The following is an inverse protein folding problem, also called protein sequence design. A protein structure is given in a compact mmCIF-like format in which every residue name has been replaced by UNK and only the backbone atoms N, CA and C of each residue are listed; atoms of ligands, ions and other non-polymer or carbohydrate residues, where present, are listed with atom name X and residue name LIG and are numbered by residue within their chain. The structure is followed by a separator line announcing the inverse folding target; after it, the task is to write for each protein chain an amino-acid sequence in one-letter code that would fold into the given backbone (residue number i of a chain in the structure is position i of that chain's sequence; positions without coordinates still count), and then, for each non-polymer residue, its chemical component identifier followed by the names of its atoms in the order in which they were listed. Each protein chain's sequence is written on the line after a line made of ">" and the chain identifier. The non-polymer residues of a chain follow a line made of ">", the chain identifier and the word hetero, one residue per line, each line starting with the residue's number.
data_IF_722892388305
#
_entry.id   IF_722892388305
#
_cell.length_a   1.000
_cell.length_b   1.000
_cell.length_c   1.000
_cell.angle_alpha   90.00
_cell.angle_beta   90.00
_cell.angle_gamma   90.00
#
_symmetry.space_group_name_H-M   'P 1'
#
loop_
_entity.id
_entity.type
_entity.pdbx_description
1 polymer ?
#
# COMPACT_ATOMS: atom_id res chain seq x y z
N UNK A 1 -19.82 -3.01 -20.62
CA UNK A 1 -19.90 -4.40 -19.52
C UNK A 1 -19.13 -4.09 -18.69
N UNK A 2 -20.86 -3.60 -17.68
CA UNK A 2 -19.85 -3.68 -15.97
C UNK A 2 -19.68 -5.15 -15.62
N UNK A 3 -18.74 -5.03 -15.36
CA UNK A 3 -18.57 -6.55 -14.95
C UNK A 3 -18.34 -6.07 -13.03
N UNK A 4 -19.72 -7.02 -12.12
CA UNK A 4 -18.94 -6.59 -10.94
C UNK A 4 -18.44 -6.91 -9.77
N UNK A 5 -17.44 -6.48 -9.93
CA UNK A 5 -16.07 -7.11 -9.25
C UNK A 5 -16.37 -7.65 -8.29
N UNK A 6 -16.87 -9.30 -7.41
CA UNK A 6 -17.58 -9.94 -6.17
C UNK A 6 -15.68 -9.15 -5.09
N UNK A 7 -16.14 -8.29 -4.36
CA UNK A 7 -14.83 -8.22 -3.17
C UNK A 7 -15.39 -8.91 -2.26
N UNK A 8 -14.44 -8.93 -0.92
CA UNK A 8 -15.30 -9.62 0.36
C UNK A 8 -15.30 -8.33 0.32
N UNK A 9 -16.50 -8.16 1.26
CA UNK A 9 -17.01 -6.61 1.28
C UNK A 9 -16.98 -7.24 3.14
N UNK A 10 -15.64 -6.85 3.72
CA UNK A 10 -15.33 -6.74 5.19
C UNK A 10 -15.65 -5.72 5.84
N UNK A 11 -16.28 -5.44 6.89
CA UNK A 11 -16.67 -4.26 7.65
C UNK A 11 -15.43 -3.37 7.88
N UNK A 12 -15.56 -2.38 8.27
CA UNK A 12 -14.34 -1.29 8.78
C UNK A 12 -14.21 -1.60 9.99
N UNK A 13 -14.89 -2.13 11.20
CA UNK A 13 -14.44 -2.51 12.40
C UNK A 13 -13.39 -3.90 11.98
N UNK A 14 -14.09 -4.74 10.61
CA UNK A 14 -12.88 -5.95 11.34
C UNK A 14 -11.74 -5.35 10.51
N UNK A 15 -11.75 -3.88 9.53
CA UNK A 15 -10.34 -3.81 8.96
C UNK A 15 -9.45 -3.24 9.85
N UNK A 16 -9.82 -2.66 10.74
CA UNK A 16 -9.29 -2.47 11.71
C UNK A 16 -8.29 -2.98 12.77
N UNK A 17 -8.73 -4.08 13.28
CA UNK A 17 -8.29 -4.99 13.88
C UNK A 17 -6.74 -6.06 13.25
N UNK A 18 -6.67 -5.41 11.82
CA UNK A 18 -5.44 -5.91 11.02
C UNK A 18 -4.85 -4.66 10.75
N UNK A 19 -4.96 -3.56 11.44
CA UNK A 19 -3.99 -2.69 11.98
C UNK A 19 -3.25 -2.79 12.53
N UNK A 20 -1.59 -2.05 13.15
CA UNK A 20 -1.30 -2.02 14.14
C UNK A 20 -0.41 -1.02 13.91
N UNK A 21 -0.59 -0.16 15.27
CA UNK A 21 0.29 1.06 15.83
C UNK A 21 1.78 1.04 16.32
N UNK A 22 2.73 1.19 15.47
CA UNK A 22 3.80 0.96 16.46
C UNK A 22 4.89 1.85 16.39
N UNK A 23 5.28 2.88 16.85
CA UNK A 23 5.62 4.01 17.30
C UNK A 23 5.10 4.33 16.12
N UNK A 24 6.20 5.53 15.23
CA UNK A 24 5.82 6.13 14.39
C UNK A 24 5.27 5.36 12.67
N UNK A 25 5.04 4.60 13.03
CA UNK A 25 4.29 3.53 12.10
C UNK A 25 3.03 3.12 11.93
N UNK A 26 2.31 3.00 11.30
CA UNK A 26 1.08 1.92 10.77
C UNK A 26 1.20 1.57 9.74
N UNK A 27 0.64 0.11 10.52
CA UNK A 27 1.01 -1.50 9.46
C UNK A 27 0.12 -2.30 9.45
N UNK A 28 -0.58 -2.42 8.69
CA UNK A 28 -1.76 -2.74 7.29
C UNK A 28 -1.10 -4.13 7.06
N UNK A 29 -2.16 -5.60 7.94
CA UNK A 29 -1.71 -6.53 7.08
C UNK A 29 -2.72 -7.08 5.69
N UNK A 30 -2.72 -7.81 5.00
CA UNK A 30 -3.26 -8.56 4.01
C UNK A 30 -4.60 -8.16 4.30
N UNK A 31 -5.23 -8.62 5.41
CA UNK A 31 -6.42 -8.97 5.43
C UNK A 31 -7.45 -7.38 5.53
N UNK A 32 -6.82 -6.61 6.05
CA UNK A 32 -7.31 -5.40 5.99
C UNK A 32 -7.42 -4.59 4.66
N UNK A 33 -6.95 -5.28 3.67
CA UNK A 33 -6.82 -5.03 2.10
C UNK A 33 -8.47 -4.79 1.51
N UNK A 34 -8.15 -4.22 0.48
CA UNK A 34 -9.53 -4.72 -0.42
C UNK A 34 -8.97 -5.28 -1.86
N UNK A 35 -9.15 -6.16 -2.06
CA UNK A 35 -8.62 -6.74 -3.00
C UNK A 35 -9.63 -7.10 -3.83
N UNK A 36 -9.73 -6.56 -5.19
CA UNK A 36 -9.91 -7.70 -6.46
C UNK A 36 -10.21 -8.23 -6.99
N UNK A 37 -11.25 -9.36 -6.83
CA UNK A 37 -11.34 -11.07 -6.59
C UNK A 37 -10.48 -11.43 -5.37
N UNK A 38 -10.63 -10.49 -4.76
CA UNK A 38 -9.85 -11.29 -3.37
C UNK A 38 -10.32 -12.18 -2.63
N UNK A 39 -11.89 -12.81 -3.01
CA UNK A 39 -12.45 -13.39 -2.20
C UNK A 39 -12.73 -14.80 -3.51
N UNK A 40 -12.26 -14.69 -4.63
CA UNK A 40 -12.09 -16.27 -5.21
C UNK A 40 -11.09 -16.47 -5.58
N UNK A 41 -10.74 -17.81 -4.95
CA UNK A 41 -9.54 -19.01 -4.43
C UNK A 41 -9.10 -18.89 -5.87
N UNK A 42 -9.40 -18.98 -6.96
CA UNK A 42 -9.13 -18.99 -7.94
C UNK A 42 -7.97 -18.05 -8.55
N UNK A 43 -8.00 -17.00 -7.98
CA UNK A 43 -7.03 -15.61 -8.57
C UNK A 43 -6.43 -15.43 -6.92
N UNK A 44 -6.70 -15.55 -6.26
CA UNK A 44 -6.46 -15.01 -4.73
C UNK A 44 -6.20 -16.01 -3.49
N UNK A 45 -5.08 -16.34 -2.92
CA UNK A 45 -5.03 -17.02 -1.47
C UNK A 45 -4.87 -16.22 -0.84
N UNK A 46 -6.03 -15.84 0.34
CA UNK A 46 -5.62 -15.18 2.09
C UNK A 46 -5.42 -16.33 2.97
N UNK A 47 -3.80 -16.01 3.47
CA UNK A 47 -3.70 -16.97 4.40
C UNK A 47 -3.88 -16.28 5.74
N UNK A 48 -4.70 -16.64 6.74
CA UNK A 48 -5.06 -15.51 7.67
C UNK A 48 -4.08 -15.83 8.81
N UNK A 49 -3.25 -17.03 8.66
CA UNK A 49 -2.34 -17.26 9.96
C UNK A 49 -1.23 -16.22 9.73
N UNK A 50 -0.57 -16.46 8.65
CA UNK A 50 0.55 -15.26 7.83
C UNK A 50 -0.17 -13.80 7.78
N UNK A 51 -1.42 -13.96 7.57
CA UNK A 51 -2.06 -12.62 7.35
C UNK A 51 -1.51 -11.57 6.10
N UNK A 52 -1.26 -12.54 5.23
CA UNK A 52 -0.73 -12.28 3.88
C UNK A 52 -1.62 -12.78 2.78
N UNK A 53 -1.86 -12.25 1.07
CA UNK A 53 -2.37 -12.44 0.05
C UNK A 53 -1.06 -13.04 -1.02
N UNK A 54 -1.52 -14.22 -1.41
CA UNK A 54 -0.76 -14.44 -2.25
C UNK A 54 -1.82 -14.67 -3.70
N UNK A 55 -1.09 -13.77 -4.39
CA UNK A 55 -1.93 -13.82 -5.95
C UNK A 55 -1.71 -15.25 -7.06
N UNK A 56 -2.35 -15.79 -7.07
CA UNK A 56 -1.98 -16.99 -7.83
C UNK A 56 -2.48 -16.74 -9.87
N UNK A 57 -3.20 -16.22 -10.03
CA UNK A 57 -3.27 -15.68 -11.59
C UNK A 57 -4.12 -14.52 -11.82
N UNK A 58 -3.71 -13.24 -12.17
CA UNK A 58 -4.86 -12.23 -12.73
C UNK A 58 -4.22 -10.92 -13.51
N UNK A 59 -4.84 -11.09 -14.73
CA UNK A 59 -4.77 -9.33 -15.50
C UNK A 59 -5.13 -8.28 -14.94
N UNK A 60 -5.72 -8.16 -13.82
CA UNK A 60 -6.18 -7.05 -13.40
C UNK A 60 -5.78 -7.28 -12.07
N UNK A 61 -4.79 -6.12 -11.53
CA UNK A 61 -4.09 -6.02 -10.74
C UNK A 61 -4.66 -4.81 -9.53
N UNK A 62 -5.63 -5.01 -8.83
CA UNK A 62 -5.79 -3.83 -7.90
C UNK A 62 -6.37 -3.98 -6.38
N UNK A 63 -5.27 -3.62 -5.47
CA UNK A 63 -5.34 -3.68 -3.99
C UNK A 63 -5.52 -2.57 -3.52
N UNK A 64 -6.09 -1.98 -2.72
CA UNK A 64 -6.67 -1.09 -1.62
C UNK A 64 -6.85 -1.23 -0.68
N UNK A 65 -6.74 0.31 0.01
CA UNK A 65 -6.99 -0.18 1.67
C UNK A 65 -7.10 1.69 2.08
N UNK A 66 -7.36 1.91 3.65
CA UNK A 66 -7.25 2.99 3.89
C UNK A 66 -6.87 3.06 5.61
N UNK A 67 -6.73 3.82 6.31
CA UNK A 67 -6.39 4.15 7.37
C UNK A 67 -7.28 5.35 8.45
N UNK A 68 -7.78 5.46 9.13
CA UNK A 68 -8.13 6.79 9.30
C UNK A 68 -6.93 7.64 9.86
N UNK A 69 -7.13 8.99 9.55
CA UNK A 69 -5.66 9.61 9.67
C UNK A 69 -5.53 10.14 10.71
N UNK A 70 -6.25 10.03 12.05
CA UNK A 70 -6.03 10.31 13.46
C UNK A 70 -5.44 9.54 14.01
N UNK A 71 -4.60 7.84 13.45
CA UNK A 71 -3.53 7.52 13.50
C UNK A 71 -2.08 7.89 13.26
N UNK A 72 -1.84 9.44 12.36
CA UNK A 72 -1.13 10.07 12.83
C UNK A 72 -1.09 11.00 12.88
N UNK A 73 0.24 11.87 13.77
CA UNK A 73 0.53 12.98 13.85
C UNK A 73 -0.13 14.08 12.88
N UNK A 74 -0.69 15.09 12.78
CA UNK A 74 -1.24 15.87 11.65
C UNK A 74 0.28 17.01 11.49
N UNK A 75 0.29 17.41 10.16
CA UNK A 75 1.45 18.36 9.87
C UNK A 75 2.75 17.99 9.34
N UNK A 76 2.66 16.01 9.61
CA UNK A 76 3.67 15.59 9.28
C UNK A 76 3.99 14.54 7.95
N UNK A 77 5.04 14.43 7.83
CA UNK A 77 5.25 13.83 6.23
C UNK A 77 5.81 12.19 7.06
N UNK A 78 4.56 11.47 5.64
CA UNK A 78 4.58 9.70 5.99
C UNK A 78 5.44 8.94 4.43
N UNK A 79 5.81 8.03 4.54
CA UNK A 79 6.22 7.01 3.10
C UNK A 79 5.22 6.21 3.51
N UNK A 80 4.77 5.73 1.92
CA UNK A 80 4.42 4.49 1.93
C UNK A 80 4.71 3.07 1.21
N UNK A 81 5.03 2.33 1.91
CA UNK A 81 5.43 1.21 1.51
C UNK A 81 4.79 -0.12 1.69
N UNK A 82 4.72 -0.93 0.17
CA UNK A 82 3.80 -2.62 0.30
C UNK A 82 5.45 -3.47 0.39
N UNK A 83 5.09 -3.85 1.62
CA UNK A 83 6.20 -5.43 1.98
C UNK A 83 5.49 -6.66 0.66
N UNK A 84 6.11 -7.10 -0.16
CA UNK A 84 5.63 -8.25 -0.53
C UNK A 84 6.98 -9.24 -0.32
N UNK A 85 6.34 -10.10 -1.01
CA UNK A 85 7.64 -11.86 -1.34
C UNK A 85 7.16 -12.07 -2.85
N UNK A 86 7.89 -12.48 -3.64
CA UNK A 86 7.86 -12.98 -4.53
C UNK A 86 8.03 -14.82 -4.51
N UNK A 87 7.42 -15.13 -4.92
CA UNK A 87 7.51 -16.75 -4.51
C UNK A 87 8.42 -17.40 -5.86
N UNK A 88 8.88 -18.56 -5.65
CA UNK A 88 9.38 -19.60 -6.70
C UNK A 88 8.33 -19.36 -8.00
N UNK A 89 8.81 -19.18 -9.09
CA UNK A 89 7.96 -18.99 -10.52
C UNK A 89 7.07 -18.16 -10.47
N UNK A 90 7.22 -17.06 -10.03
CA UNK A 90 6.25 -16.04 -10.20
C UNK A 90 6.96 -14.93 -11.34
N UNK A 91 5.82 -14.73 -12.61
CA UNK A 91 5.81 -14.36 -13.96
C UNK A 91 4.72 -13.70 -14.23
N UNK A 92 5.24 -12.84 -15.35
CA UNK A 92 4.46 -11.73 -15.58
C UNK A 92 4.22 -10.10 -15.28
N UNK A 93 5.66 -9.92 -14.39
CA UNK A 93 5.83 -9.05 -13.75
C UNK A 93 7.07 -7.94 -15.08
N UNK A 94 7.87 -8.98 -15.86
CA UNK A 94 8.44 -7.96 -17.26
C UNK A 94 7.81 -6.97 -17.99
N UNK A 95 8.43 -6.07 -17.87
CA UNK A 95 7.49 -4.58 -18.39
C UNK A 95 6.40 -4.59 -18.15
N UNK A 96 5.82 -5.02 -17.07
CA UNK A 96 4.62 -4.39 -16.73
C UNK A 96 4.78 -3.97 -15.17
N UNK A 97 4.79 -2.50 -15.52
CA UNK A 97 5.01 -1.80 -14.18
C UNK A 97 3.47 -1.64 -13.24
N UNK A 98 3.96 -1.54 -11.89
CA UNK A 98 2.88 -1.46 -10.85
C UNK A 98 3.20 -0.06 -10.72
N UNK A 99 1.70 0.56 -10.27
CA UNK A 99 1.76 1.85 -9.54
C UNK A 99 0.98 1.99 -8.17
N UNK A 100 1.61 3.02 -7.22
CA UNK A 100 1.55 3.07 -6.02
C UNK A 100 1.22 4.28 -5.92
N UNK A 101 -0.03 4.21 -5.04
CA UNK A 101 -0.72 5.37 -5.11
C UNK A 101 -1.14 5.78 -3.66
N UNK A 102 -1.44 6.99 -3.37
CA UNK A 102 -1.62 7.77 -1.47
C UNK A 102 -2.92 8.65 -1.66
N UNK A 103 -3.84 8.41 -1.52
CA UNK A 103 -4.87 9.93 -1.11
C UNK A 103 -4.41 10.01 -0.02
N UNK A 104 -4.00 11.26 0.38
CA UNK A 104 -4.26 11.61 1.65
C UNK A 104 -5.47 12.60 1.84
N UNK A 105 -6.17 12.64 1.92
CA UNK A 105 -7.70 12.88 2.50
C UNK A 105 -8.50 13.39 1.61
N UNK A 106 -9.82 13.28 1.99
CA UNK A 106 -11.11 13.95 1.15
C UNK A 106 -10.73 14.95 0.29
N UNK A 107 -11.23 15.45 -0.99
CA UNK A 107 -10.63 15.97 -1.75
C UNK A 107 -9.28 16.60 -2.06
N UNK A 108 -8.21 15.76 -1.64
CA UNK A 108 -7.09 16.06 -2.37
C UNK A 108 -6.84 15.48 -3.14
N UNK A 109 -6.00 15.58 -4.19
CA UNK A 109 -5.30 14.84 -5.23
C UNK A 109 -4.35 13.35 -5.03
N UNK A 110 -4.19 12.17 -5.59
CA UNK A 110 -3.38 11.28 -5.47
C UNK A 110 -2.07 11.77 -5.76
N UNK A 111 -1.29 10.89 -4.95
CA UNK A 111 0.29 11.22 -5.19
C UNK A 111 0.71 9.59 -5.26
N UNK A 112 1.14 9.77 -6.60
CA UNK A 112 1.40 8.17 -7.24
C UNK A 112 3.18 8.40 -8.07
N UNK A 113 3.61 6.75 -7.99
CA UNK A 113 4.74 6.55 -8.44
C UNK A 113 4.80 5.52 -9.14
N UNK A 114 4.97 5.37 -10.41
CA UNK A 114 4.92 3.96 -11.53
C UNK A 114 6.36 3.32 -11.03
N UNK A 115 6.68 1.75 -10.78
CA UNK A 115 7.41 0.81 -9.96
C UNK A 115 7.38 0.00 -11.04
N UNK A 116 8.56 -1.02 -11.33
CA UNK A 116 8.93 -2.35 -11.96
C UNK A 116 9.24 -2.99 -10.41
N UNK A 117 8.52 -4.51 -10.20
CA UNK A 117 8.80 -4.97 -9.35
C UNK A 117 10.26 -5.93 -9.58
N UNK A 118 11.02 -5.85 -8.75
CA UNK A 118 12.32 -6.88 -8.94
C UNK A 118 11.26 -8.46 -8.58
N UNK A 119 12.02 -9.09 -9.47
CA UNK A 119 11.44 -10.57 -10.03
C UNK A 119 12.50 -11.59 -8.44
N UNK A 120 13.35 -11.30 -8.02
CA UNK A 120 13.94 -11.98 -7.54
C UNK A 120 13.46 -12.35 -6.44
N UNK A 121 13.17 -13.71 -5.78
CA UNK A 121 12.55 -14.36 -5.05
C UNK A 121 12.85 -14.13 -3.75
N UNK A 122 11.94 -14.13 -2.97
CA UNK A 122 12.02 -13.53 -1.30
C UNK A 122 11.17 -12.07 -1.12
N UNK A 123 11.82 -11.83 0.23
CA UNK A 123 10.78 -10.69 0.53
C UNK A 123 11.63 -9.26 -0.15
N UNK A 124 10.63 -8.52 0.41
CA UNK A 124 11.25 -7.21 -0.62
C UNK A 124 10.46 -5.70 -0.20
N UNK A 125 10.79 -4.70 -0.48
CA UNK A 125 10.00 -3.35 -0.65
C UNK A 125 9.88 -2.95 -1.49
N UNK A 126 8.48 -2.38 -2.04
CA UNK A 126 8.09 -2.20 -3.48
C UNK A 126 8.96 -0.48 -3.03
N UNK A 127 9.93 -0.54 -4.56
CA UNK A 127 10.84 0.56 -4.30
C UNK A 127 10.00 1.88 -4.60
N UNK A 128 9.78 2.58 -3.56
CA UNK A 128 8.70 4.00 -3.51
C UNK A 128 8.81 4.94 -2.70
N UNK A 129 9.38 6.12 -3.71
CA UNK A 129 9.60 7.53 -2.89
C UNK A 129 7.98 8.43 -3.01
N UNK A 130 6.51 7.55 -2.34
CA UNK A 130 5.48 8.05 -2.43
C UNK A 130 5.63 8.37 -1.03
N UNK A 131 5.20 9.85 -0.63
CA UNK A 131 5.40 10.22 0.46
C UNK A 131 4.07 11.33 0.21
N UNK A 132 3.22 11.68 2.14
CA UNK A 132 2.34 12.36 1.47
C UNK A 132 2.58 13.27 3.14
N UNK A 133 1.97 14.58 3.45
CA UNK A 133 1.83 15.38 4.52
C UNK A 133 0.65 15.61 5.00
N UNK A 134 -0.02 15.03 5.73
CA UNK A 134 -0.97 15.43 6.49
C UNK A 134 -1.51 16.70 6.57
N UNK A 135 -2.51 16.73 6.62
CA UNK A 135 -3.25 18.47 7.06
C UNK A 135 -2.95 18.51 8.74
N UNK A 136 -3.67 20.14 8.94
CA UNK A 136 -3.29 20.70 10.52
C UNK A 136 -4.45 19.81 11.35
N UNK A 137 -5.94 19.27 10.49
CA UNK A 137 -7.03 18.62 11.06
C UNK A 137 -6.78 17.17 10.19
N UNK A 138 -6.88 15.86 11.50
CA UNK A 138 -6.50 14.80 11.18
C UNK A 138 -8.45 14.11 11.16
N UNK A 139 -9.46 14.85 12.26
CA UNK A 139 -10.49 14.68 12.46
C UNK A 139 -10.93 13.88 10.83
N UNK A 140 -12.13 12.41 11.37
CA UNK A 140 -13.00 12.48 10.20
C UNK A 140 -12.61 12.16 9.02
N UNK A 141 -10.92 12.11 8.36
CA UNK A 141 -10.47 11.89 7.36
C UNK A 141 -9.48 10.34 7.28
N UNK A 142 -9.56 10.25 5.50
CA UNK A 142 -8.76 8.72 5.47
C UNK A 142 -8.01 9.41 4.58
N UNK A 143 -6.54 8.60 5.02
CA UNK A 143 -5.49 8.21 4.02
C UNK A 143 -5.85 7.13 3.04
N UNK A 144 -6.23 6.84 1.79
CA UNK A 144 -6.73 5.98 1.57
C UNK A 144 -5.39 5.69 0.27
N UNK A 145 -4.88 4.37 0.36
CA UNK A 145 -3.65 4.06 -0.56
C UNK A 145 -4.29 2.48 -1.73
N UNK A 146 -3.15 2.63 -2.71
CA UNK A 146 -3.26 1.38 -3.81
C UNK A 146 -2.47 1.02 -4.34
N UNK A 147 -2.51 -0.28 -4.44
CA UNK A 147 -1.34 -0.88 -5.64
C UNK A 147 -1.97 -1.67 -7.17
N UNK A 148 -1.91 -0.70 -8.17
CA UNK A 148 -2.46 -0.91 -9.27
C UNK A 148 -1.65 -1.62 -10.69
N UNK A 149 -2.24 -2.49 -11.28
CA UNK A 149 -1.67 -2.99 -12.53
C UNK A 149 -3.35 -3.71 -13.60
N UNK A 150 -3.55 -2.62 -13.88
CA UNK A 150 -4.92 -2.68 -14.72
C UNK A 150 -5.12 -2.42 -15.90
N UNK A 151 -4.26 -2.06 -16.67
CA UNK A 151 -3.77 -1.57 -17.60
C UNK A 151 -3.44 -2.71 -18.74
N UNK A 152 -2.25 -3.04 -18.43
CA UNK A 152 -1.24 -3.93 -19.41
C UNK A 152 -2.13 -5.25 -19.71
N UNK A 153 -3.21 -6.04 -18.91
CA UNK A 153 -3.88 -7.04 -19.49
C UNK A 153 -3.26 -7.95 -19.42
N UNK A 154 -1.69 -8.25 -19.05
CA UNK A 154 -1.11 -9.88 -19.03
C UNK A 154 -1.53 -10.36 -17.52
N UNK A 155 -1.43 -11.06 -18.03
CA UNK A 155 -1.46 -12.52 -16.83
C UNK A 155 -0.78 -12.13 -15.99
N UNK A 156 -0.42 -12.53 -14.47
CA UNK A 156 0.95 -12.07 -13.56
C UNK A 156 0.55 -12.85 -12.02
N UNK A 157 1.45 -13.75 -11.88
CA UNK A 157 1.05 -14.51 -10.58
C UNK A 157 2.54 -14.58 -9.70
N UNK A 158 2.12 -15.35 -8.32
CA UNK A 158 3.40 -15.51 -7.10
C UNK A 158 4.24 -14.18 -6.52
N UNK A 159 3.12 -13.12 -6.89
CA UNK A 159 3.57 -11.86 -5.66
C UNK A 159 2.50 -12.23 -4.44
N UNK A 160 3.09 -12.25 -3.11
CA UNK A 160 2.82 -12.17 -1.92
C UNK A 160 2.53 -10.37 -1.16
N UNK A 161 1.54 -10.19 -0.69
CA UNK A 161 1.35 -8.96 0.10
C UNK A 161 1.32 -9.40 1.31
N UNK A 162 2.18 -9.24 2.14
CA UNK A 162 2.75 -9.06 3.37
C UNK A 162 1.60 -7.98 4.26
N UNK A 163 2.27 -7.11 3.98
CA UNK A 163 1.82 -5.97 4.75
C UNK A 163 2.19 -4.15 4.12
N UNK A 164 0.96 -3.14 4.45
CA UNK A 164 1.53 -2.04 3.97
C UNK A 164 1.90 -1.00 5.09
N UNK A 165 3.05 -0.39 5.35
CA UNK A 165 3.75 -0.06 6.13
C UNK A 165 3.88 1.70 5.72
N UNK A 166 3.40 2.38 7.06
CA UNK A 166 3.15 4.14 6.70
C UNK A 166 4.03 4.69 7.78
N UNK A 167 4.85 4.96 7.16
CA UNK A 167 6.20 5.70 8.30
C UNK A 167 6.63 6.97 8.34
N UNK A 168 6.41 7.58 9.23
CA UNK A 168 6.95 8.97 9.37
C UNK A 168 8.27 9.05 9.23
N UNK A 169 8.24 10.32 8.41
CA UNK A 169 9.58 10.81 7.75
C UNK A 169 10.50 11.42 8.92
N UNK A 170 11.40 11.27 9.07
CA UNK A 170 12.22 12.42 9.83
C UNK A 170 12.73 13.44 9.77
N UNK A 171 11.78 14.48 10.25
CA UNK A 171 12.22 16.18 9.48
C UNK A 171 13.99 15.97 9.68
N UNK A 172 14.75 16.39 8.96
CA UNK A 172 16.19 16.59 8.30
C UNK A 172 16.31 18.15 9.06
N UNK A 173 16.69 18.56 10.00
CA UNK A 173 16.79 19.85 10.31
C UNK A 173 18.22 20.37 9.78
N UNK A 174 18.41 20.69 8.54
CA UNK A 174 19.18 21.39 8.10
C UNK A 174 19.85 22.48 9.27
N UNK A 175 21.13 22.45 9.58
CA UNK A 175 21.94 22.80 10.95
C UNK A 175 22.20 24.08 10.19
N UNK A 176 21.71 25.71 10.60
CA UNK A 176 21.76 26.74 9.80
C UNK A 176 23.35 27.47 10.92
N UNK A 177 23.84 27.03 9.83
CA UNK A 177 25.01 27.98 10.33
C UNK A 177 24.97 29.55 11.04
N UNK A 178 24.97 29.75 11.99
CA UNK A 178 24.54 30.79 12.61
C UNK A 178 25.94 32.18 12.16
N UNK A 179 25.31 33.12 11.69
CA UNK A 179 26.79 34.21 11.60
C UNK A 179 27.93 34.28 12.67
N UNK A 180 29.01 34.14 12.29
CA UNK A 180 30.29 34.59 12.71
C UNK A 180 31.07 35.48 11.94
N UNK A 181 30.43 36.72 11.79
CA UNK A 181 31.47 38.35 11.08
C UNK A 181 31.43 39.37 12.35
N UNK A 182 32.60 39.61 13.07
CA UNK A 182 32.92 40.27 14.00
C UNK A 182 33.19 41.11 12.78
#
# INVERSE_FOLDING_TARGET
>A
MQYLHHNRNVSTPDRQQHTKIEGDQVIVNALALDITHGGDERYWHIDEESRSAELKRVSWLEVTGSIDMFHLEAEATYKLEFKIRMKPGADGWDECPVYIMVKPGKGKKFIWAKVTLNQNEGEQRIPSDVQFTTPLSTVDDKVSFALLDVWNQRYKNGLVIEEVVISKVPVTVAQSTADNHV
#
